data_IF_513647104282
#
_entry.id   IF_513647104282
#
_cell.length_a   1.000
_cell.length_b   1.000
_cell.length_c   1.000
_cell.angle_alpha   90.00
_cell.angle_beta   90.00
_cell.angle_gamma   90.00
#
_symmetry.space_group_name_H-M   'P 1'
#
loop_
_entity.id
_entity.type
_entity.pdbx_description
1 polymer ?
#
# COMPACT_ATOMS: atom_id res chain seq x y z
N UNK A 1 15.71 29.23 -22.54
CA UNK A 1 15.76 27.95 -21.73
C UNK A 1 14.20 27.52 -21.72
N UNK A 2 13.45 26.50 -22.48
CA UNK A 2 11.68 26.29 -22.83
C UNK A 2 11.12 25.75 -21.20
N UNK A 3 10.55 26.67 -20.31
CA UNK A 3 9.94 26.59 -19.22
C UNK A 3 9.23 25.15 -19.12
N UNK A 4 8.50 24.43 -20.25
CA UNK A 4 8.22 23.24 -20.33
C UNK A 4 8.95 22.09 -20.11
N UNK A 5 10.64 22.35 -20.18
CA UNK A 5 11.78 21.50 -20.35
C UNK A 5 12.15 21.45 -18.58
N UNK A 6 11.94 22.89 -18.21
CA UNK A 6 12.62 22.80 -16.92
C UNK A 6 11.23 21.84 -15.77
N UNK A 7 9.98 22.86 -16.15
CA UNK A 7 8.49 21.85 -15.57
C UNK A 7 8.86 20.30 -15.57
N UNK A 8 9.43 19.39 -16.61
CA UNK A 8 9.60 18.30 -17.04
C UNK A 8 10.73 17.62 -16.00
N UNK A 9 11.45 18.27 -16.15
CA UNK A 9 13.03 17.82 -15.51
C UNK A 9 12.66 17.73 -14.05
N UNK A 10 12.24 18.77 -13.97
CA UNK A 10 11.65 18.86 -12.31
C UNK A 10 10.58 17.84 -11.83
N UNK A 11 9.89 17.70 -12.21
CA UNK A 11 9.04 16.59 -12.36
C UNK A 11 9.53 15.08 -12.15
N UNK A 12 10.10 15.05 -13.22
CA UNK A 12 11.12 13.57 -13.23
C UNK A 12 12.33 13.37 -11.95
N UNK A 13 13.10 14.46 -11.38
CA UNK A 13 13.62 14.70 -10.40
C UNK A 13 12.80 14.10 -9.10
N UNK A 14 11.76 14.34 -9.11
CA UNK A 14 10.73 14.70 -7.84
C UNK A 14 10.43 12.76 -7.87
N UNK A 15 10.14 12.57 -8.76
CA UNK A 15 9.18 11.13 -9.34
C UNK A 15 10.35 10.25 -8.63
N UNK A 16 11.47 10.24 -9.50
CA UNK A 16 12.49 9.36 -9.34
C UNK A 16 13.33 9.64 -7.64
N UNK A 17 13.30 10.59 -6.93
CA UNK A 17 13.55 10.28 -5.15
C UNK A 17 12.50 10.15 -4.53
N UNK A 18 10.92 10.29 -4.87
CA UNK A 18 9.91 9.46 -4.31
C UNK A 18 9.74 8.18 -4.77
N UNK A 19 10.27 7.57 -5.84
CA UNK A 19 10.73 6.27 -5.86
C UNK A 19 11.90 5.43 -4.94
N UNK A 20 12.74 6.43 -5.09
CA UNK A 20 14.38 5.94 -4.61
C UNK A 20 14.18 6.01 -2.49
N UNK A 21 13.00 7.00 -2.48
CA UNK A 21 12.91 7.04 -0.57
C UNK A 21 11.88 5.82 -0.54
N UNK A 22 10.90 6.01 -1.22
CA UNK A 22 9.72 4.90 -0.81
C UNK A 22 10.55 3.39 -0.83
N UNK A 23 11.27 3.03 -1.34
CA UNK A 23 12.16 1.87 -1.90
C UNK A 23 13.49 1.75 -0.84
N UNK A 24 14.00 2.70 -0.55
CA UNK A 24 15.08 2.76 0.92
C UNK A 24 14.05 2.52 2.00
N UNK A 25 12.98 3.04 2.13
CA UNK A 25 12.37 2.61 3.08
C UNK A 25 11.62 1.56 3.32
N UNK A 26 10.89 0.53 2.41
CA UNK A 26 10.56 -0.35 1.84
C UNK A 26 11.51 -1.59 2.88
N UNK A 27 12.73 -1.05 2.20
CA UNK A 27 13.99 -2.32 2.58
C UNK A 27 14.42 -2.03 4.23
N UNK A 28 14.67 -0.72 4.66
CA UNK A 28 14.86 -0.68 6.06
C UNK A 28 13.73 -1.33 6.89
N UNK A 29 12.56 -0.86 6.16
CA UNK A 29 11.50 -1.59 7.38
C UNK A 29 11.50 -3.10 7.39
N UNK A 30 11.88 -4.04 5.87
CA UNK A 30 11.96 -5.14 5.28
C UNK A 30 13.33 -5.87 6.67
N UNK A 31 14.37 -4.89 6.14
CA UNK A 31 15.23 -5.34 7.21
C UNK A 31 15.20 -5.40 8.76
N UNK A 32 14.46 -4.38 9.50
CA UNK A 32 14.44 -4.58 11.01
C UNK A 32 13.50 -5.32 11.52
N UNK A 33 12.16 -5.99 10.51
CA UNK A 33 11.17 -6.92 10.52
C UNK A 33 12.24 -8.53 10.59
N UNK A 34 13.03 -8.65 9.76
CA UNK A 34 13.78 -9.60 9.95
C UNK A 34 14.44 -9.73 10.63
N UNK A 35 15.85 -8.92 11.23
CA UNK A 35 15.86 -9.11 12.42
C UNK A 35 15.56 -9.22 13.65
N UNK A 36 14.14 -8.54 13.94
CA UNK A 36 13.42 -8.95 15.11
C UNK A 36 12.58 -10.19 15.26
N UNK A 37 12.85 -10.61 13.98
CA UNK A 37 11.53 -12.08 13.41
C UNK A 37 11.70 -13.56 14.64
N UNK A 38 13.06 -13.54 15.07
CA UNK A 38 13.52 -14.47 16.25
C UNK A 38 13.04 -14.27 17.31
N UNK A 39 13.14 -12.86 17.74
CA UNK A 39 13.04 -12.22 18.97
C UNK A 39 11.61 -12.23 19.79
N UNK A 40 10.94 -12.03 20.01
CA UNK A 40 10.15 -11.43 21.04
C UNK A 40 10.21 -10.53 21.89
N UNK A 41 9.70 -9.70 22.00
CA UNK A 41 10.39 -8.50 23.11
C UNK A 41 9.83 -8.87 23.93
N UNK A 42 9.94 -8.95 25.33
CA UNK A 42 10.13 -9.49 26.80
C UNK A 42 9.14 -8.81 27.21
N UNK A 43 8.42 -7.55 26.91
CA UNK A 43 6.99 -7.13 27.59
C UNK A 43 6.06 -8.00 26.83
N UNK A 44 6.26 -9.20 25.61
CA UNK A 44 5.12 -9.50 24.89
C UNK A 44 5.88 -11.37 25.46
N UNK A 45 6.65 -11.31 25.60
CA UNK A 45 7.39 -12.57 26.00
C UNK A 45 6.76 -13.95 26.75
N UNK A 46 5.28 -13.27 27.45
CA UNK A 46 4.66 -14.60 28.24
C UNK A 46 2.90 -14.37 27.90
N UNK A 47 2.73 -13.52 26.59
CA UNK A 47 1.58 -13.18 25.94
C UNK A 47 1.55 -13.76 24.17
N UNK A 48 2.49 -14.37 23.65
CA UNK A 48 2.71 -14.24 22.69
C UNK A 48 3.35 -14.90 21.85
N UNK A 49 3.44 -16.33 21.52
CA UNK A 49 4.23 -17.84 21.35
C UNK A 49 5.50 -17.08 20.21
N UNK A 50 6.81 -17.39 19.75
CA UNK A 50 7.60 -17.45 19.48
C UNK A 50 7.20 -17.56 17.54
N UNK A 51 6.42 -18.43 17.55
CA UNK A 51 5.59 -18.87 16.24
C UNK A 51 4.44 -18.03 15.82
N UNK A 52 3.82 -16.94 16.29
CA UNK A 52 2.83 -16.40 16.13
C UNK A 52 3.43 -15.49 16.04
N UNK A 53 4.58 -14.72 16.32
CA UNK A 53 5.13 -13.34 15.93
C UNK A 53 6.28 -13.96 15.00
N UNK A 54 6.80 -14.84 14.43
CA UNK A 54 7.71 -15.07 13.02
C UNK A 54 6.44 -15.05 12.09
N UNK A 55 5.07 -15.73 12.76
CA UNK A 55 4.25 -16.04 11.25
C UNK A 55 3.47 -14.22 11.28
N UNK A 56 3.28 -13.67 11.92
CA UNK A 56 2.83 -11.99 11.93
C UNK A 56 3.85 -11.24 11.60
N UNK A 57 5.53 -11.12 11.47
CA UNK A 57 6.23 -10.78 11.10
C UNK A 57 6.36 -11.20 9.45
N UNK A 58 6.43 -12.54 8.78
CA UNK A 58 6.24 -12.84 7.78
C UNK A 58 4.83 -12.30 6.85
N UNK A 59 3.74 -12.20 7.70
CA UNK A 59 2.52 -11.67 6.97
C UNK A 59 2.89 -10.05 6.27
N UNK A 60 3.46 -9.35 7.85
CA UNK A 60 3.50 -7.63 7.58
C UNK A 60 4.78 -7.33 6.26
N UNK A 61 5.82 -8.69 5.99
CA UNK A 61 7.00 -8.71 5.33
C UNK A 61 5.96 -8.75 3.31
N UNK A 62 4.96 -9.54 3.59
CA UNK A 62 4.57 -9.87 2.54
C UNK A 62 3.60 -8.31 2.19
N UNK A 63 2.67 -8.20 3.16
CA UNK A 63 1.50 -7.03 2.39
C UNK A 63 3.05 -5.81 2.55
N UNK A 64 3.89 -5.47 3.16
CA UNK A 64 4.37 -4.51 2.80
C UNK A 64 4.94 -4.56 1.42
N UNK A 65 5.63 -5.86 0.93
CA UNK A 65 6.11 -6.12 -0.40
C UNK A 65 4.70 -5.97 -1.53
N UNK A 66 3.58 -6.44 -1.41
CA UNK A 66 2.13 -5.89 -1.87
C UNK A 66 2.21 -4.45 -1.83
N UNK A 67 2.50 -3.98 -1.27
CA UNK A 67 1.96 -2.05 -1.13
C UNK A 67 3.06 -1.41 -1.97
N UNK A 68 4.34 -1.75 -2.09
CA UNK A 68 5.67 -1.57 -2.80
C UNK A 68 5.02 -1.53 -4.07
N UNK A 69 4.86 -2.92 -4.40
CA UNK A 69 3.98 -2.85 -6.14
C UNK A 69 3.40 -2.70 -6.51
N UNK A 70 2.20 -2.20 -5.87
CA UNK A 70 1.27 -1.28 -5.80
C UNK A 70 1.31 -0.11 -5.84
N UNK A 71 2.29 0.77 -5.44
CA UNK A 71 3.07 2.27 -5.34
C UNK A 71 3.41 2.00 -6.64
N UNK A 72 4.66 1.27 -7.01
CA UNK A 72 5.49 1.42 -7.82
C UNK A 72 4.12 1.27 -9.26
N UNK A 73 2.99 0.40 -9.30
CA UNK A 73 2.48 0.21 -10.40
C UNK A 73 1.26 1.61 -10.78
N UNK A 74 1.37 2.29 -10.00
CA UNK A 74 0.28 3.60 -9.71
C UNK A 74 1.67 3.99 -10.64
N UNK A 75 2.93 4.10 -10.15
CA UNK A 75 3.71 5.47 -10.58
C UNK A 75 4.14 5.19 -12.08
N UNK A 76 3.99 4.15 -12.84
CA UNK A 76 4.29 3.12 -13.92
C UNK A 76 3.00 3.70 -14.44
N UNK A 77 1.56 4.24 -14.31
CA UNK A 77 0.10 4.99 -15.30
C UNK A 77 0.41 5.82 -14.76
N UNK A 78 1.12 6.72 -14.10
CA UNK A 78 0.83 8.14 -13.75
C UNK A 78 2.30 8.36 -15.06
N UNK A 79 3.32 7.63 -14.85
CA UNK A 79 4.19 7.80 -16.38
C UNK A 79 3.87 7.84 -17.64
N UNK A 80 2.65 6.82 -18.28
CA UNK A 80 2.83 5.77 -19.23
C UNK A 80 1.55 7.54 -19.29
N UNK A 81 0.63 7.85 -18.21
CA UNK A 81 -0.51 8.95 -18.85
C UNK A 81 0.60 9.68 -19.56
N UNK A 82 1.68 10.34 -18.54
CA UNK A 82 1.91 11.83 -18.48
C UNK A 82 2.80 11.60 -19.81
N UNK A 83 4.22 10.82 -19.50
CA UNK A 83 5.01 11.16 -21.19
C UNK A 83 4.63 9.72 -21.76
N UNK A 84 3.99 9.32 -21.83
CA UNK A 84 3.57 8.13 -22.64
C UNK A 84 2.12 8.43 -23.94
N UNK A 85 2.10 9.86 -23.42
CA UNK A 85 1.18 10.47 -24.43
C UNK A 85 -0.01 9.91 -23.92
N UNK A 86 -0.49 8.85 -23.29
CA UNK A 86 -1.77 8.14 -22.82
C UNK A 86 -2.95 9.49 -22.84
N UNK A 87 -2.88 10.77 -21.70
CA UNK A 87 -3.95 11.68 -21.84
C UNK A 87 -3.64 12.43 -23.03
N UNK A 88 -2.78 12.63 -23.84
CA UNK A 88 -3.42 13.32 -25.27
C UNK A 88 -4.23 12.35 -25.81
N UNK A 89 -3.63 10.93 -25.95
CA UNK A 89 -4.58 9.81 -26.72
C UNK A 89 -5.96 9.73 -26.06
N UNK A 90 -6.07 9.69 -25.58
CA UNK A 90 -7.37 9.19 -24.60
C UNK A 90 -8.52 10.63 -24.38
N UNK A 91 -8.05 11.82 -24.33
CA UNK A 91 -8.61 12.86 -24.85
C UNK A 91 -9.38 13.53 -26.26
N UNK A 92 -8.31 12.60 -26.83
CA UNK A 92 -8.77 13.22 -28.48
C UNK A 92 -9.73 12.20 -28.79
N UNK A 93 -9.57 10.93 -28.33
CA UNK A 93 -10.44 9.81 -28.95
C UNK A 93 -11.48 10.00 -28.17
N UNK A 94 -11.86 10.95 -26.99
CA UNK A 94 -13.34 11.55 -26.23
C UNK A 94 -13.67 12.50 -26.90
N UNK A 95 -12.78 13.24 -27.28
CA UNK A 95 -12.93 14.89 -28.00
C UNK A 95 -13.69 14.27 -29.87
N UNK A 96 -12.91 13.17 -29.87
CA UNK A 96 -13.64 12.67 -31.82
C UNK A 96 -14.52 12.03 -31.39
N UNK A 97 -15.55 11.20 -29.93
CA UNK A 97 -16.70 11.00 -30.09
C UNK A 97 -17.59 11.68 -29.48
N UNK A 98 -16.97 12.30 -28.69
CA UNK A 98 -18.32 13.18 -27.98
C UNK A 98 -18.22 14.75 -27.95
N UNK A 99 -17.47 15.12 -28.87
CA UNK A 99 -17.21 16.45 -29.06
C UNK A 99 -16.14 17.10 -27.61
N UNK A 100 -15.61 18.65 -27.87
CA UNK A 100 -15.21 19.35 -27.14
C UNK A 100 -15.75 19.92 -26.04
N UNK A 101 -16.17 19.55 -24.92
CA UNK A 101 -17.00 20.24 -24.12
C UNK A 101 -16.98 19.71 -22.52
N UNK A 102 -17.43 20.13 -21.84
CA UNK A 102 -17.25 20.34 -20.44
C UNK A 102 -17.39 19.09 -19.84
N UNK A 103 -18.21 18.15 -20.29
CA UNK A 103 -18.79 16.48 -20.37
C UNK A 103 -17.31 15.64 -20.76
N UNK A 104 -17.28 16.22 -21.76
CA UNK A 104 -15.92 15.31 -22.26
C UNK A 104 -15.13 15.50 -21.39
N UNK A 105 -14.75 16.37 -20.21
CA UNK A 105 -13.44 16.41 -19.59
C UNK A 105 -13.76 16.25 -18.40
N UNK A 106 -14.83 16.16 -18.13
CA UNK A 106 -15.74 15.56 -16.81
C UNK A 106 -15.28 14.08 -16.60
N UNK A 107 -15.78 13.56 -18.20
CA UNK A 107 -15.82 12.06 -18.42
C UNK A 107 -14.39 11.36 -18.47
N UNK A 108 -13.14 11.94 -19.02
CA UNK A 108 -11.61 11.98 -18.75
C UNK A 108 -11.19 11.85 -17.32
N UNK A 109 -11.77 12.85 -16.77
CA UNK A 109 -11.17 12.60 -15.36
C UNK A 109 -11.94 11.04 -14.56
N UNK A 110 -13.19 10.83 -14.40
CA UNK A 110 -13.65 9.95 -13.83
C UNK A 110 -13.08 8.53 -14.73
N UNK A 111 -12.57 8.33 -15.94
CA UNK A 111 -12.29 7.89 -16.54
C UNK A 111 -10.50 6.96 -15.92
N UNK A 112 -9.70 8.06 -15.74
CA UNK A 112 -8.28 8.39 -15.51
C UNK A 112 -8.81 8.13 -13.72
N UNK A 113 -9.64 8.52 -13.06
CA UNK A 113 -9.79 8.21 -11.37
C UNK A 113 -10.23 6.78 -11.44
N UNK A 114 -10.85 6.27 -12.25
CA UNK A 114 -11.70 4.91 -11.99
C UNK A 114 -10.22 3.79 -12.75
N UNK A 115 -9.54 4.43 -13.48
CA UNK A 115 -8.56 3.15 -13.51
C UNK A 115 -8.04 3.22 -12.70
N UNK A 116 -7.11 4.51 -12.26
CA UNK A 116 -6.34 4.00 -10.38
C UNK A 116 -7.26 3.21 -9.43
N UNK A 117 -8.43 3.50 -9.10
CA UNK A 117 -9.46 2.70 -8.29
C UNK A 117 -9.28 1.43 -8.53
N UNK A 118 -9.48 1.09 -10.22
CA UNK A 118 -9.59 -0.68 -10.38
C UNK A 118 -8.18 -1.19 -10.29
N UNK A 119 -7.46 -0.75 -9.81
CA UNK A 119 -5.71 -0.91 -9.84
C UNK A 119 -5.36 -1.11 -8.77
N UNK A 120 -5.72 -0.20 -7.72
CA UNK A 120 -6.14 0.05 -6.49
C UNK A 120 -6.76 -1.41 -5.24
N UNK A 121 -7.50 -1.56 -5.97
CA UNK A 121 -8.84 -2.57 -5.67
C UNK A 121 -8.34 -3.85 -5.75
N UNK A 122 -7.44 -4.23 -7.04
CA UNK A 122 -6.98 -5.26 -7.76
C UNK A 122 -5.92 -5.74 -5.99
N UNK A 123 -4.94 -5.03 -6.26
CA UNK A 123 -4.40 -5.06 -5.22
C UNK A 123 -4.75 -5.30 -4.08
N UNK A 124 -5.31 -5.02 -3.48
CA UNK A 124 -6.13 -4.74 -2.06
C UNK A 124 -6.53 -6.36 -2.01
N UNK A 125 -7.45 -7.20 -3.12
CA UNK A 125 -8.17 -8.08 -3.41
C UNK A 125 -7.13 -9.07 -3.09
N UNK A 126 -5.60 -8.86 -3.91
CA UNK A 126 -4.63 -10.36 -3.83
C UNK A 126 -3.95 -9.63 -2.29
N UNK A 127 -3.73 -8.84 -1.63
CA UNK A 127 -3.38 -8.49 -0.42
C UNK A 127 -4.41 -9.35 0.52
N UNK A 128 -5.74 -9.05 0.31
CA UNK A 128 -6.18 -10.37 1.35
C UNK A 128 -7.02 -11.36 0.76
N UNK A 129 -6.18 -12.10 -0.54
CA UNK A 129 -6.58 -13.49 -0.15
C UNK A 129 -5.83 -14.08 0.65
N UNK A 130 -7.16 -14.86 1.53
CA UNK A 130 -6.65 -15.52 2.86
C UNK A 130 -6.05 -17.01 2.50
N UNK A 131 -6.65 -17.63 1.05
CA UNK A 131 -6.08 -18.91 0.93
C UNK A 131 -4.59 -19.21 1.00
N UNK A 132 -3.32 -17.95 -0.01
CA UNK A 132 -2.25 -17.99 0.39
C UNK A 132 -1.69 -17.02 1.87
N UNK A 133 -2.29 -16.96 2.55
CA UNK A 133 -2.15 -16.00 3.91
C UNK A 133 -2.64 -16.54 5.11
N UNK A 134 -2.01 -17.41 5.62
CA UNK A 134 -2.33 -18.32 6.75
C UNK A 134 -2.01 -17.55 8.00
N UNK A 135 -1.59 -16.30 7.47
CA UNK A 135 -1.09 -15.07 8.33
C UNK A 135 -1.93 -14.64 8.63
N UNK A 136 -3.57 -14.56 7.68
CA UNK A 136 -4.54 -13.54 7.82
C UNK A 136 -5.69 -14.49 8.97
N UNK A 137 -5.34 -15.57 9.37
CA UNK A 137 -6.21 -16.51 10.21
C UNK A 137 -5.20 -16.31 11.23
N UNK A 138 -3.71 -16.11 11.80
CA UNK A 138 -3.36 -15.61 12.93
C UNK A 138 -3.88 -14.09 13.39
N UNK A 139 -3.90 -13.33 12.54
CA UNK A 139 -4.23 -11.76 12.44
C UNK A 139 -5.95 -11.83 13.09
N UNK A 140 -6.48 -12.49 12.78
CA UNK A 140 -7.96 -12.47 13.16
C UNK A 140 -7.95 -13.37 14.34
N UNK A 141 -6.88 -14.45 14.55
CA UNK A 141 -6.81 -14.64 16.41
C UNK A 141 -6.10 -13.82 17.02
N UNK A 142 -5.22 -12.96 16.74
CA UNK A 142 -4.74 -12.09 17.26
C UNK A 142 -5.73 -10.73 17.80
N UNK A 143 -6.97 -10.10 17.33
CA UNK A 143 -8.01 -9.78 17.43
C UNK A 143 -8.61 -10.31 18.39
N UNK A 144 -9.09 -11.53 18.22
CA UNK A 144 -9.61 -12.35 19.35
C UNK A 144 -8.50 -12.11 20.74
N UNK A 145 -7.34 -12.46 21.02
CA UNK A 145 -6.21 -11.93 21.78
C UNK A 145 -6.42 -11.04 22.59
N UNK A 146 -6.05 -10.32 21.78
CA UNK A 146 -6.39 -8.54 22.54
C UNK A 146 -7.54 -8.40 23.14
N UNK A 147 -9.17 -8.67 22.51
CA UNK A 147 -10.58 -8.92 23.90
C UNK A 147 -10.50 -9.56 24.70
N UNK A 148 -9.61 -10.95 24.81
CA UNK A 148 -9.25 -11.28 25.96
C UNK A 148 -8.32 -10.36 27.05
N UNK A 149 -7.54 -10.65 26.44
CA UNK A 149 -6.10 -9.44 27.13
C UNK A 149 -6.54 -8.44 27.78
N UNK A 150 -7.36 -7.32 27.25
CA UNK A 150 -8.51 -6.43 27.75
C UNK A 150 -8.81 -6.99 28.55
N UNK A 151 -9.70 -7.92 28.55
CA UNK A 151 -10.53 -8.23 29.68
C UNK A 151 -9.89 -8.67 30.88
N UNK A 152 -8.67 -9.55 30.91
CA UNK A 152 -7.99 -9.84 31.91
C UNK A 152 -7.47 -8.57 32.58
N UNK A 153 -6.57 -7.77 32.24
CA UNK A 153 -6.05 -6.71 32.44
C UNK A 153 -7.48 -5.89 33.47
N UNK A 154 -8.23 -5.34 32.67
CA UNK A 154 -9.82 -4.97 33.61
C UNK A 154 -10.15 -5.26 34.78
N UNK A 155 -9.89 -6.79 34.66
CA UNK A 155 -10.54 -7.76 35.86
C UNK A 155 -9.57 -7.43 36.97
N UNK A 156 -8.26 -7.81 36.82
CA UNK A 156 -7.21 -7.68 37.37
C UNK A 156 -7.35 -5.87 38.31
N UNK A 157 -7.33 -4.64 37.21
CA UNK A 157 -7.94 -3.34 38.06
C UNK A 157 -8.72 -3.50 39.39
N UNK A 158 -9.86 -4.50 39.35
CA UNK A 158 -11.09 -4.56 40.01
C UNK A 158 -10.98 -4.62 41.03
N UNK A 159 -9.69 -6.06 40.88
CA UNK A 159 -9.34 -6.61 42.39
C UNK A 159 -8.14 -5.76 43.47
N UNK A 160 -7.81 -4.58 42.64
CA UNK A 160 -6.61 -4.05 43.52
C UNK A 160 -7.72 -2.23 44.26
N UNK A 161 -8.98 -2.14 43.64
CA UNK A 161 -9.44 -1.17 44.28
C UNK A 161 -10.43 -1.77 45.46
#
# INVERSE_FOLDING_TARGET
MNDALIFESLFLIFLFANIALGFYLYLREAKSIREHRNKVPHVFSGLVSLDAHKAASDARLYADKVNEIRHLSNLVLVLLLTFGGGVTWFSTLLTNQLGSGLFTQILFALVVALAFLVINALFLAIAKNPEKNSSYLILRNFGSTRSKVSNVVFSRFQYLS
#
